data_IF_932810009808
#
_entry.id   IF_932810009808
#
_cell.length_a   1.000
_cell.length_b   1.000
_cell.length_c   1.000
_cell.angle_alpha   90.00
_cell.angle_beta   90.00
_cell.angle_gamma   90.00
#
_symmetry.space_group_name_H-M   'P 1'
#
loop_
_entity.id
_entity.type
_entity.pdbx_description
1 polymer ?
#
# COMPACT_ATOMS: atom_id res chain seq x y z
N UNK A 1 10.22 62.19 -9.74
CA UNK A 1 10.29 61.62 -7.95
C UNK A 1 8.56 61.60 -8.23
N UNK A 2 7.85 60.60 -7.23
CA UNK A 2 8.29 59.23 -6.65
C UNK A 2 8.02 58.15 -8.31
N UNK A 3 8.83 57.01 -7.99
CA UNK A 3 8.33 55.14 -8.41
C UNK A 3 7.69 54.59 -7.53
N UNK A 4 6.92 54.48 -8.43
CA UNK A 4 5.95 53.47 -7.98
C UNK A 4 6.22 51.79 -8.21
N UNK A 5 7.33 51.21 -7.78
CA UNK A 5 7.69 50.12 -7.61
C UNK A 5 6.51 48.91 -7.58
N UNK A 6 6.36 48.11 -8.58
CA UNK A 6 5.56 46.97 -8.72
C UNK A 6 6.34 45.78 -8.44
N UNK A 7 6.57 45.35 -7.35
CA UNK A 7 6.45 44.26 -6.66
C UNK A 7 5.78 43.30 -7.30
N UNK A 8 6.20 42.81 -8.22
CA UNK A 8 5.09 41.57 -8.24
C UNK A 8 6.22 40.30 -7.96
N UNK A 9 5.66 39.78 -6.64
CA UNK A 9 6.42 38.53 -6.19
C UNK A 9 6.38 37.39 -6.80
N UNK A 10 7.41 37.14 -6.96
CA UNK A 10 8.01 35.25 -7.51
C UNK A 10 7.23 34.37 -7.05
N UNK A 11 5.79 34.04 -7.80
CA UNK A 11 4.91 32.77 -7.33
C UNK A 11 6.23 31.72 -7.23
N UNK A 12 6.99 31.62 -6.24
CA UNK A 12 7.71 29.94 -5.91
C UNK A 12 6.47 28.81 -6.16
N UNK A 13 6.80 28.56 -7.35
CA UNK A 13 6.15 26.94 -8.15
C UNK A 13 6.88 26.24 -7.43
N UNK A 14 6.24 25.68 -6.31
CA UNK A 14 6.83 24.56 -5.34
C UNK A 14 6.52 23.41 -6.48
N UNK A 15 8.00 23.19 -6.70
CA UNK A 15 8.05 21.79 -7.63
C UNK A 15 8.15 20.72 -6.28
N UNK A 16 7.28 19.61 -7.14
CA UNK A 16 6.90 18.62 -6.02
C UNK A 16 8.07 18.11 -5.59
N UNK A 17 8.82 17.59 -4.26
CA UNK A 17 10.09 17.10 -4.11
C UNK A 17 9.76 15.90 -4.82
N UNK A 18 10.62 15.66 -5.98
CA UNK A 18 11.17 14.62 -6.72
C UNK A 18 11.55 13.19 -5.37
N UNK A 19 10.50 12.35 -5.29
CA UNK A 19 10.92 11.29 -4.88
C UNK A 19 11.81 10.32 -5.23
N UNK A 20 12.66 9.98 -4.44
CA UNK A 20 13.99 9.38 -5.43
C UNK A 20 13.68 7.83 -5.86
N UNK A 21 14.38 7.33 -6.30
CA UNK A 21 14.53 6.20 -7.28
C UNK A 21 14.48 5.13 -6.02
N UNK A 22 15.24 4.84 -5.13
CA UNK A 22 15.02 4.17 -3.96
C UNK A 22 13.30 4.14 -3.40
N UNK A 23 12.85 5.36 -2.83
CA UNK A 23 11.45 5.37 -2.56
C UNK A 23 10.59 4.42 -3.61
N UNK A 24 10.28 5.14 -4.90
CA UNK A 24 9.56 4.67 -5.92
C UNK A 24 9.79 2.97 -5.48
N UNK A 25 11.38 2.92 -5.61
CA UNK A 25 11.40 0.90 -5.94
C UNK A 25 10.37 0.12 -4.92
N UNK A 26 11.10 0.87 -3.54
CA UNK A 26 9.83 0.09 -2.08
C UNK A 26 8.62 0.26 -2.30
N UNK A 27 7.89 1.43 -2.81
CA UNK A 27 6.77 1.94 -2.94
C UNK A 27 5.97 0.77 -3.97
N UNK A 28 6.72 0.59 -5.01
CA UNK A 28 6.83 -0.71 -6.44
C UNK A 28 6.51 -1.77 -5.32
N UNK A 29 7.31 -2.22 -4.79
CA UNK A 29 7.32 -2.96 -3.97
C UNK A 29 6.44 -4.03 -3.01
N UNK A 30 6.04 -2.97 -2.03
CA UNK A 30 5.09 -3.39 -0.89
C UNK A 30 3.50 -3.24 -1.97
N UNK A 31 3.47 -2.00 -2.94
CA UNK A 31 2.32 -2.58 -4.35
C UNK A 31 2.18 -3.85 -4.11
N UNK A 32 3.56 -4.59 -5.27
CA UNK A 32 3.06 -5.90 -5.62
C UNK A 32 2.40 -6.79 -4.76
N UNK A 33 3.24 -6.54 -3.30
CA UNK A 33 2.75 -7.67 -2.27
C UNK A 33 1.28 -7.59 -1.75
N UNK A 34 1.32 -6.17 -1.86
CA UNK A 34 -0.59 -6.10 -1.79
C UNK A 34 -1.34 -6.31 -2.51
N UNK A 35 -1.24 -6.28 -3.90
CA UNK A 35 -1.22 -6.61 -4.61
C UNK A 35 -2.02 -8.29 -4.85
N UNK A 36 -0.72 -8.90 -4.35
CA UNK A 36 -0.66 -10.40 -4.41
C UNK A 36 -1.94 -10.94 -3.02
N UNK A 37 -1.49 -10.27 -1.95
CA UNK A 37 -2.29 -10.41 -0.79
C UNK A 37 -4.06 -10.35 -1.32
N UNK A 38 -4.69 -9.20 -1.78
CA UNK A 38 -5.58 -8.99 -2.38
C UNK A 38 -6.00 -9.80 -3.43
N UNK A 39 -5.65 -10.38 -4.28
CA UNK A 39 -5.70 -10.87 -5.69
C UNK A 39 -5.73 -12.51 -4.02
N UNK A 40 -5.86 -13.15 -3.71
CA UNK A 40 -5.69 -14.34 -2.95
C UNK A 40 -7.29 -13.96 -2.21
N UNK A 41 -7.15 -12.82 -1.18
CA UNK A 41 -8.05 -12.82 -0.60
C UNK A 41 -9.48 -12.61 -1.00
N UNK A 42 -9.52 -12.27 -2.69
CA UNK A 42 -10.60 -12.13 -3.77
C UNK A 42 -11.00 -13.23 -3.50
N UNK A 43 -10.34 -14.68 -3.95
CA UNK A 43 -10.34 -15.68 -4.40
C UNK A 43 -11.99 -16.47 -3.31
N UNK A 44 -12.59 -16.51 -3.92
CA UNK A 44 -13.64 -18.14 -3.13
C UNK A 44 -13.41 -18.82 -2.59
N UNK A 45 -13.43 -19.30 -1.40
CA UNK A 45 -12.95 -20.10 -0.49
C UNK A 45 -13.58 -21.55 -1.06
N UNK A 46 -14.75 -21.63 -1.82
CA UNK A 46 -15.18 -22.82 -2.17
C UNK A 46 -14.89 -23.08 -3.78
N UNK A 47 -14.53 -23.43 -4.54
CA UNK A 47 -14.27 -24.03 -5.82
C UNK A 47 -15.77 -25.25 -6.20
N UNK A 48 -16.42 -25.04 -5.24
CA UNK A 48 -17.21 -26.06 -4.72
C UNK A 48 -19.09 -25.76 -5.40
N UNK A 49 -18.93 -24.36 -5.20
CA UNK A 49 -20.53 -24.13 -5.62
C UNK A 49 -20.63 -23.20 -7.14
N UNK A 50 -21.39 -23.91 -7.75
CA UNK A 50 -21.91 -23.25 -8.84
C UNK A 50 -22.35 -21.72 -8.42
N UNK A 51 -21.29 -20.78 -9.78
CA UNK A 51 -21.36 -19.43 -9.55
C UNK A 51 -22.98 -18.79 -9.60
N UNK A 52 -24.25 -19.29 -9.93
CA UNK A 52 -25.57 -18.59 -10.33
C UNK A 52 -26.47 -18.14 -9.29
N UNK A 53 -26.14 -17.92 -8.52
CA UNK A 53 -26.73 -17.19 -7.63
C UNK A 53 -26.62 -16.09 -7.32
N UNK A 54 -27.68 -14.80 -7.65
CA UNK A 54 -27.21 -13.45 -7.04
C UNK A 54 -27.23 -12.93 -5.70
N UNK A 55 -26.59 -13.95 -5.56
CA UNK A 55 -26.34 -13.21 -3.39
C UNK A 55 -26.05 -11.88 -3.66
N UNK A 56 -26.35 -10.99 -3.03
CA UNK A 56 -25.83 -9.74 -2.36
C UNK A 56 -24.18 -10.07 -2.15
N UNK A 57 -23.69 -9.22 -3.04
CA UNK A 57 -21.79 -9.12 -2.78
C UNK A 57 -21.80 -9.11 -1.34
N UNK A 58 -21.00 -9.85 -0.43
CA UNK A 58 -20.52 -9.83 1.03
C UNK A 58 -20.01 -8.35 0.90
N UNK A 59 -20.09 -7.73 2.14
CA UNK A 59 -19.87 -6.31 3.01
C UNK A 59 -17.99 -6.64 2.23
N UNK A 60 -17.61 -5.62 1.71
CA UNK A 60 -16.06 -6.05 1.75
C UNK A 60 -15.07 -6.23 3.03
N UNK A 61 -14.45 -6.97 3.15
CA UNK A 61 -13.67 -7.03 4.45
C UNK A 61 -13.02 -6.00 5.03
N UNK A 62 -12.89 -5.45 6.33
CA UNK A 62 -12.12 -4.67 6.87
C UNK A 62 -10.46 -4.55 6.89
N UNK A 63 -10.14 -5.82 6.23
CA UNK A 63 -8.81 -6.00 5.95
C UNK A 63 -8.64 -5.92 4.83
N UNK A 64 -8.83 -5.90 3.54
CA UNK A 64 -9.12 -5.76 1.91
C UNK A 64 -9.60 -4.22 2.20
N UNK A 65 -9.95 -3.29 2.92
CA UNK A 65 -10.16 -2.00 3.21
C UNK A 65 -8.98 -1.53 3.43
N UNK A 66 -8.07 -2.19 4.08
CA UNK A 66 -6.98 -1.66 5.14
C UNK A 66 -5.50 -2.09 4.15
N UNK A 67 -5.75 -2.98 3.37
CA UNK A 67 -4.92 -3.03 2.35
C UNK A 67 -4.88 -1.99 1.23
N UNK A 68 -6.08 -1.54 0.60
CA UNK A 68 -5.93 -0.62 -0.46
C UNK A 68 -5.78 0.93 0.25
N UNK A 69 -6.15 0.95 1.15
CA UNK A 69 -6.14 2.32 1.56
C UNK A 69 -4.64 2.28 2.16
N UNK A 70 -3.53 1.26 2.09
CA UNK A 70 -2.39 1.31 2.32
C UNK A 70 -1.52 1.56 0.31
N UNK A 71 -2.20 0.73 0.07
CA UNK A 71 -1.44 1.38 -1.90
C UNK A 71 -1.75 2.89 -2.06
N UNK A 72 -3.19 3.23 -1.45
CA UNK A 72 -3.50 4.83 -1.95
C UNK A 72 -2.58 5.53 -1.18
N UNK A 73 -1.93 5.16 0.31
CA UNK A 73 -0.87 5.65 1.25
C UNK A 73 0.34 6.14 0.06
N UNK A 74 0.73 4.35 -0.18
CA UNK A 74 2.53 4.00 -1.39
C UNK A 74 2.44 5.33 -2.57
N UNK A 75 1.41 5.93 -2.97
CA UNK A 75 1.39 6.71 -3.98
C UNK A 75 0.97 8.38 -3.56
N UNK A 76 0.50 8.60 -2.64
CA UNK A 76 0.24 9.85 -1.72
C UNK A 76 1.47 10.57 -1.96
N UNK A 77 1.40 11.90 -2.51
CA UNK A 77 2.13 13.29 -2.96
C UNK A 77 2.55 13.66 -1.14
N UNK A 78 3.02 12.56 -0.22
CA UNK A 78 3.77 12.94 0.93
C UNK A 78 5.63 13.24 0.06
N UNK A 79 6.21 14.46 1.06
CA UNK A 79 7.35 14.72 0.81
C UNK A 79 8.35 14.25 1.62
N UNK A 80 8.06 13.07 2.65
CA UNK A 80 9.00 12.56 3.59
C UNK A 80 8.98 11.30 3.67
N UNK A 81 9.24 10.09 2.73
CA UNK A 81 9.12 9.05 2.68
C UNK A 81 10.09 8.88 3.76
N UNK A 82 11.70 9.49 4.01
CA UNK A 82 12.23 9.03 5.04
C UNK A 82 11.77 8.74 6.33
N UNK A 83 10.90 9.47 6.55
CA UNK A 83 10.31 9.46 8.11
C UNK A 83 8.94 8.62 8.19
N UNK A 84 8.02 7.79 7.31
CA UNK A 84 7.52 6.86 6.83
C UNK A 84 7.92 6.01 8.32
N UNK A 85 7.09 5.56 9.22
CA UNK A 85 7.36 4.75 10.18
C UNK A 85 7.00 2.88 9.16
N UNK A 86 7.68 2.38 9.47
CA UNK A 86 7.87 1.38 8.76
C UNK A 86 6.35 0.57 9.48
N UNK A 87 5.91 0.43 10.34
CA UNK A 87 4.91 0.08 11.04
C UNK A 87 3.52 0.30 10.05
N UNK A 88 3.50 1.54 9.48
CA UNK A 88 2.14 1.42 8.61
C UNK A 88 1.98 1.03 7.47
N UNK A 89 3.62 0.07 6.71
CA UNK A 89 3.04 -0.92 5.89
C UNK A 89 3.39 -2.01 6.37
N UNK A 90 3.70 -2.42 7.32
CA UNK A 90 3.52 -4.06 8.22
C UNK A 90 1.97 -4.46 8.82
N UNK A 91 1.50 -3.51 9.00
CA UNK A 91 0.53 -4.02 10.09
C UNK A 91 -0.78 -4.37 8.91
N UNK A 92 -0.90 -3.78 8.13
CA UNK A 92 -2.21 -4.46 7.51
C UNK A 92 -1.67 -6.16 6.55
N UNK A 93 -0.42 -6.50 6.85
CA UNK A 93 -0.01 -7.80 6.65
C UNK A 93 -0.05 -8.88 7.86
N UNK A 94 0.37 -7.94 8.98
CA UNK A 94 0.04 -8.86 9.88
C UNK A 94 -1.68 -8.60 10.78
N UNK A 95 -1.75 -8.17 10.26
CA UNK A 95 -3.63 -8.46 10.70
C UNK A 95 -4.15 -9.57 10.07
N UNK A 96 -3.75 -8.92 8.86
CA UNK A 96 -4.15 -10.62 7.17
C UNK A 96 -3.40 -11.59 8.30
N UNK A 97 -2.36 -11.80 9.16
CA UNK A 97 -1.75 -13.38 9.28
C UNK A 97 -2.26 -13.54 10.87
N UNK A 98 -2.67 -12.55 11.43
CA UNK A 98 -3.76 -12.71 12.89
C UNK A 98 -5.03 -13.16 12.47
N UNK A 99 -5.81 -12.87 11.55
CA UNK A 99 -7.21 -13.40 11.10
C UNK A 99 -7.32 -14.40 10.98
N UNK A 100 -8.25 -15.07 11.93
CA UNK A 100 -9.53 -15.80 11.81
C UNK A 100 -10.01 -16.43 10.99
N UNK A 101 -10.75 -15.53 10.04
CA UNK A 101 -11.48 -15.97 8.51
C UNK A 101 -10.58 -15.88 7.14
N UNK A 102 -9.05 -15.73 7.67
CA UNK A 102 -8.40 -15.60 6.48
C UNK A 102 -8.02 -16.97 5.63
N UNK A 103 -8.18 -17.20 4.03
CA UNK A 103 -7.65 -18.47 3.88
C UNK A 103 -6.33 -18.80 3.72
N UNK A 104 -5.58 -19.95 3.85
CA UNK A 104 -4.28 -20.24 4.03
C UNK A 104 -3.17 -19.83 3.31
N UNK A 105 -4.05 -19.84 2.09
CA UNK A 105 -2.66 -19.32 0.92
C UNK A 105 -2.63 -17.45 1.32
N UNK A 106 -4.11 -16.60 1.15
CA UNK A 106 -3.40 -15.31 1.82
C UNK A 106 -2.64 -15.42 2.70
N UNK A 107 -2.69 -16.00 4.47
CA UNK A 107 -1.43 -15.89 5.24
C UNK A 107 -0.60 -16.13 4.72
N UNK A 108 0.21 -17.20 3.84
CA UNK A 108 1.19 -17.77 3.80
C UNK A 108 1.50 -16.66 2.43
N UNK A 109 0.91 -15.88 1.68
CA UNK A 109 1.21 -14.35 0.69
C UNK A 109 1.63 -13.39 2.00
N UNK A 110 1.02 -13.15 2.96
CA UNK A 110 1.38 -12.09 3.64
C UNK A 110 2.41 -12.18 4.46
N UNK A 111 2.67 -13.65 4.93
CA UNK A 111 4.02 -13.85 5.47
C UNK A 111 5.21 -14.19 4.53
N UNK A 112 5.28 -14.22 3.40
CA UNK A 112 6.30 -13.96 2.20
C UNK A 112 6.38 -12.75 2.02
N UNK A 113 5.33 -11.62 2.22
CA UNK A 113 5.16 -10.30 2.12
C UNK A 113 6.28 -9.57 3.41
N UNK A 114 6.16 -9.86 4.44
CA UNK A 114 6.78 -9.15 5.85
C UNK A 114 8.08 -9.96 5.70
N UNK A 115 8.46 -11.63 5.50
CA UNK A 115 10.11 -11.95 5.29
C UNK A 115 10.68 -11.29 3.97
N UNK A 116 9.76 -10.99 3.25
CA UNK A 116 10.39 -10.16 2.14
C UNK A 116 11.23 -8.56 2.51
N UNK A 117 10.68 -8.06 3.52
CA UNK A 117 10.74 -7.17 4.04
C UNK A 117 12.33 -7.35 4.87
N UNK A 118 12.42 -8.12 5.78
CA UNK A 118 13.28 -8.78 6.12
C UNK A 118 14.67 -9.48 5.88
N UNK A 119 14.15 -9.80 4.90
CA UNK A 119 15.49 -10.64 3.94
C UNK A 119 16.54 -9.66 2.87
N UNK A 120 16.28 -8.37 2.54
CA UNK A 120 17.49 -7.31 2.26
C UNK A 120 18.19 -6.94 3.22
N UNK A 121 18.46 -7.78 4.29
CA UNK A 121 20.06 -7.52 4.80
C UNK A 121 20.79 -8.28 4.63
N UNK A 122 20.78 -9.16 3.97
CA UNK A 122 22.18 -9.97 3.05
C UNK A 122 22.74 -9.29 1.82
N UNK A 123 23.04 -8.53 2.07
CA UNK A 123 24.79 -8.44 1.23
C UNK A 123 25.65 -7.34 2.14
N UNK A 124 26.31 -7.52 2.86
CA UNK A 124 27.49 -6.37 3.32
C UNK A 124 28.31 -5.83 1.46
#
# INVERSE_FOLDING_TARGET
>A
MPKEDEDKGCAASQRPARRSERELAISCMINTEVSLVLAVMRRPLDHASPQFLPTEEPPESPLIQSLKALRSFLFAPNDDWAFVDPTLFLSPFLDVIQADDVAAPATGTALSAVLKGEGKNVVN
#
